data_IF_090491394724
#
_entry.id   IF_090491394724
#
_cell.length_a   1.000
_cell.length_b   1.000
_cell.length_c   1.000
_cell.angle_alpha   90.00
_cell.angle_beta   90.00
_cell.angle_gamma   90.00
#
_symmetry.space_group_name_H-M   'P 1'
#
loop_
_entity.id
_entity.type
_entity.pdbx_description
1 polymer ?
#
# COMPACT_ATOMS: atom_id res chain seq x y z
N UNK A 1 15.54 -12.71 13.15
CA UNK A 1 15.89 -13.32 14.41
C UNK A 1 16.22 -12.62 15.55
N UNK A 2 16.25 -11.81 15.71
CA UNK A 2 16.47 -10.63 17.04
C UNK A 2 15.65 -10.24 17.41
N UNK A 3 14.54 -9.80 17.00
CA UNK A 3 13.03 -9.85 17.62
C UNK A 3 11.98 -10.89 18.27
N UNK A 4 12.27 -11.82 17.69
CA UNK A 4 11.54 -13.32 18.53
C UNK A 4 12.73 -13.08 19.72
N UNK A 5 14.07 -13.18 19.65
CA UNK A 5 14.41 -13.26 21.17
C UNK A 5 13.93 -12.63 22.17
N UNK A 6 13.70 -11.36 22.17
CA UNK A 6 13.27 -10.00 23.19
C UNK A 6 11.71 -10.81 23.41
N UNK A 7 11.08 -11.42 22.96
CA UNK A 7 9.88 -11.68 22.27
C UNK A 7 9.46 -13.11 23.27
N UNK A 8 10.39 -14.16 23.32
CA UNK A 8 10.62 -15.14 24.22
C UNK A 8 11.25 -14.93 25.74
N UNK A 9 12.18 -13.80 25.88
CA UNK A 9 12.44 -13.23 27.16
C UNK A 9 11.31 -13.05 27.70
N UNK A 10 10.69 -12.15 27.48
CA UNK A 10 9.48 -11.54 27.71
C UNK A 10 8.63 -12.46 28.31
N UNK A 11 8.69 -13.74 27.36
CA UNK A 11 7.36 -14.80 28.19
C UNK A 11 8.33 -15.79 29.40
N UNK A 12 9.49 -15.65 29.73
CA UNK A 12 9.92 -16.35 30.44
C UNK A 12 10.16 -15.28 31.82
N UNK A 13 10.61 -13.97 31.31
CA UNK A 13 10.39 -13.03 32.70
C UNK A 13 9.23 -12.80 33.36
N UNK A 14 8.01 -13.06 32.81
CA UNK A 14 6.43 -13.53 32.78
C UNK A 14 6.21 -14.36 33.57
N UNK A 15 6.81 -15.75 33.06
CA UNK A 15 6.59 -16.81 33.75
C UNK A 15 7.95 -17.22 35.46
N UNK A 16 8.96 -16.57 35.50
CA UNK A 16 9.90 -17.04 36.60
C UNK A 16 10.07 -15.59 37.56
N UNK A 17 9.87 -14.42 36.62
CA UNK A 17 9.78 -13.12 37.17
C UNK A 17 8.80 -11.51 37.26
N UNK A 18 7.70 -12.64 37.30
CA UNK A 18 6.26 -11.74 36.87
C UNK A 18 6.04 -10.25 37.52
N UNK A 19 6.79 -9.85 38.72
CA UNK A 19 6.38 -8.50 38.99
C UNK A 19 7.59 -7.68 38.53
N UNK A 20 9.13 -8.04 38.37
CA UNK A 20 9.89 -7.62 37.56
C UNK A 20 10.01 -7.50 36.28
N UNK A 21 8.89 -7.97 35.45
CA UNK A 21 8.27 -8.22 34.03
C UNK A 21 7.15 -7.09 34.19
N UNK A 22 6.19 -6.71 35.12
CA UNK A 22 5.75 -5.43 35.02
C UNK A 22 6.54 -4.40 34.83
N UNK A 23 7.33 -4.26 36.31
CA UNK A 23 8.22 -3.13 36.20
C UNK A 23 8.81 -2.70 34.83
N UNK A 24 9.28 -3.73 34.54
CA UNK A 24 10.37 -3.91 32.89
C UNK A 24 9.14 -3.25 31.97
N UNK A 25 8.35 -3.62 32.15
CA UNK A 25 7.05 -3.77 30.87
C UNK A 25 6.74 -2.15 30.83
N UNK A 26 6.06 -2.01 31.91
CA UNK A 26 6.26 -0.31 32.44
C UNK A 26 7.17 0.82 31.86
N UNK A 27 8.39 0.18 32.51
CA UNK A 27 9.19 1.18 31.84
C UNK A 27 10.38 1.09 30.46
N UNK A 28 9.20 0.35 29.75
CA UNK A 28 9.74 0.25 28.25
C UNK A 28 11.51 -0.54 28.05
N UNK A 29 11.95 -0.72 28.98
CA UNK A 29 13.35 -1.51 28.88
C UNK A 29 13.64 -2.50 28.31
N UNK A 30 12.36 -4.03 28.31
CA UNK A 30 12.58 -4.77 28.37
C UNK A 30 13.32 -5.02 26.64
N UNK A 31 12.60 -4.35 25.53
CA UNK A 31 13.36 -4.30 24.13
C UNK A 31 15.00 -4.11 24.21
N UNK A 32 14.99 -2.63 25.17
CA UNK A 32 16.39 -2.30 24.81
C UNK A 32 17.58 -3.70 25.30
N UNK A 33 17.36 -3.96 26.59
CA UNK A 33 18.32 -5.45 27.30
C UNK A 33 18.45 -5.96 25.94
N UNK A 34 16.81 -7.10 25.88
CA UNK A 34 16.92 -7.91 24.60
C UNK A 34 17.74 -7.54 23.52
N UNK A 35 17.68 -6.47 23.05
CA UNK A 35 18.29 -5.41 21.66
C UNK A 35 20.01 -5.89 21.79
N UNK A 36 20.67 -5.43 23.16
CA UNK A 36 21.84 -5.55 23.59
C UNK A 36 22.46 -6.93 24.16
N UNK A 37 21.69 -7.86 24.84
CA UNK A 37 22.38 -8.79 25.12
C UNK A 37 22.13 -9.93 24.49
N UNK A 38 21.05 -10.33 23.24
CA UNK A 38 20.75 -11.31 22.67
C UNK A 38 21.70 -10.97 21.20
N UNK A 39 21.57 -9.99 20.50
CA UNK A 39 22.12 -9.54 19.82
C UNK A 39 23.61 -9.58 19.19
N UNK A 40 24.37 -9.23 20.56
CA UNK A 40 25.84 -9.53 20.81
C UNK A 40 26.08 -11.07 21.63
N UNK A 41 25.64 -11.13 22.16
CA UNK A 41 25.48 -12.20 23.06
C UNK A 41 26.50 -12.37 24.48
N UNK A 42 26.14 -11.40 24.80
CA UNK A 42 26.40 -10.69 25.90
C UNK A 42 27.54 -10.48 25.64
N UNK A 43 28.92 -10.15 24.36
CA UNK A 43 30.13 -9.65 23.88
C UNK A 43 30.11 -8.15 24.60
N UNK A 44 29.33 -7.40 23.94
CA UNK A 44 29.02 -6.13 24.00
C UNK A 44 29.01 -5.55 25.37
N UNK A 45 28.17 -5.99 26.29
CA UNK A 45 27.86 -5.72 27.80
C UNK A 45 28.74 -6.35 28.52
N UNK A 46 29.53 -7.42 28.24
CA UNK A 46 30.41 -7.89 29.62
C UNK A 46 32.17 -7.45 29.01
N UNK A 47 32.68 -7.58 30.27
CA UNK A 47 34.37 -8.11 29.70
C UNK A 47 34.68 -8.85 28.96
N UNK A 48 35.47 -8.56 28.13
CA UNK A 48 35.66 -9.73 26.99
C UNK A 48 36.26 -11.10 27.60
N UNK A 49 36.47 -11.47 28.46
CA UNK A 49 37.29 -12.84 29.38
C UNK A 49 35.94 -13.54 29.35
N UNK A 50 35.11 -13.12 30.58
CA UNK A 50 33.55 -13.13 30.79
C UNK A 50 32.76 -13.98 29.74
N UNK A 51 32.71 -12.69 28.61
CA UNK A 51 31.88 -12.43 27.56
C UNK A 51 32.13 -14.26 26.73
N UNK A 52 33.49 -14.39 26.87
CA UNK A 52 34.41 -16.09 26.02
C UNK A 52 33.73 -17.18 27.09
N UNK A 53 33.29 -17.12 28.46
CA UNK A 53 32.85 -18.40 28.71
C UNK A 53 31.36 -18.41 28.25
N UNK A 54 30.45 -17.06 28.42
CA UNK A 54 29.64 -17.47 27.98
C UNK A 54 29.37 -17.71 27.02
N UNK A 55 30.10 -17.42 25.29
CA UNK A 55 30.33 -18.47 24.41
C UNK A 55 30.57 -19.50 24.02
N UNK A 56 31.41 -20.20 24.89
CA UNK A 56 31.88 -21.20 25.31
C UNK A 56 30.87 -22.37 25.25
N UNK A 57 30.54 -21.66 26.12
CA UNK A 57 28.89 -22.72 26.94
C UNK A 57 27.58 -22.72 26.03
N UNK A 58 27.57 -21.70 25.35
CA UNK A 58 26.79 -20.95 24.01
C UNK A 58 26.93 -21.76 22.93
N UNK A 59 27.92 -22.84 22.70
CA UNK A 59 28.44 -22.69 21.70
C UNK A 59 28.41 -24.72 21.88
N UNK A 60 28.75 -24.96 23.48
CA UNK A 60 28.40 -26.43 23.51
C UNK A 60 27.04 -26.90 23.77
N UNK A 61 25.93 -26.11 24.39
CA UNK A 61 24.89 -26.12 25.19
C UNK A 61 23.98 -25.49 24.65
N UNK A 62 24.31 -24.83 23.63
CA UNK A 62 23.23 -23.49 22.91
C UNK A 62 22.09 -22.59 23.57
N UNK A 63 21.83 -21.78 23.12
CA UNK A 63 20.50 -20.45 23.35
C UNK A 63 19.93 -20.46 24.46
N UNK A 64 19.63 -21.70 25.33
CA UNK A 64 19.05 -21.76 26.26
C UNK A 64 19.80 -21.01 27.85
N UNK A 65 21.15 -21.14 27.76
CA UNK A 65 22.49 -20.31 28.28
C UNK A 65 21.76 -19.02 28.43
N UNK A 66 21.54 -18.24 27.10
CA UNK A 66 21.48 -17.27 27.17
C UNK A 66 20.30 -16.50 28.22
N UNK A 67 19.24 -17.18 27.51
CA UNK A 67 18.47 -16.47 28.81
C UNK A 67 17.86 -16.84 30.07
N UNK A 68 18.68 -18.29 30.39
CA UNK A 68 19.13 -19.00 31.61
C UNK A 68 20.01 -17.63 32.66
N UNK A 69 21.01 -17.28 31.74
CA UNK A 69 21.64 -16.23 32.23
C UNK A 69 20.97 -14.92 32.53
N UNK A 70 20.00 -14.26 31.19
CA UNK A 70 19.57 -12.49 31.58
C UNK A 70 18.45 -12.98 32.51
N UNK A 71 17.57 -13.97 33.07
CA UNK A 71 16.47 -14.19 34.18
C UNK A 71 17.35 -14.28 35.01
N UNK A 72 18.94 -14.96 35.55
CA UNK A 72 19.57 -14.82 36.81
C UNK A 72 19.99 -13.39 36.95
N UNK A 73 21.16 -12.61 35.75
CA UNK A 73 21.33 -10.96 35.75
C UNK A 73 19.94 -10.35 36.42
N UNK A 74 18.81 -10.50 36.12
CA UNK A 74 17.58 -9.74 36.59
C UNK A 74 17.30 -10.23 37.73
N UNK A 75 17.12 -11.15 38.68
CA UNK A 75 17.12 -11.80 39.26
C UNK A 75 17.81 -11.02 40.76
N UNK A 76 19.53 -11.55 40.34
CA UNK A 76 20.08 -10.61 41.14
C UNK A 76 20.16 -8.96 41.34
N UNK A 77 19.65 -8.64 40.47
CA UNK A 77 19.43 -7.04 40.90
C UNK A 77 17.71 -6.47 40.77
N UNK A 78 16.97 -7.58 41.13
CA UNK A 78 15.76 -7.69 41.57
C UNK A 78 15.26 -6.46 42.00
N UNK A 79 15.65 -6.43 43.73
CA UNK A 79 15.37 -5.46 44.69
C UNK A 79 15.28 -3.75 44.04
N UNK A 80 17.09 -3.44 43.96
CA UNK A 80 17.10 -2.35 43.08
C UNK A 80 16.33 -1.85 41.79
N UNK A 81 16.11 -3.15 41.05
CA UNK A 81 15.43 -2.85 39.78
C UNK A 81 13.93 -2.60 39.90
N UNK A 82 12.82 -3.23 41.00
CA UNK A 82 11.78 -2.78 41.45
C UNK A 82 11.57 -1.57 41.85
N UNK A 83 12.67 -0.74 42.74
CA UNK A 83 12.61 0.66 43.05
C UNK A 83 13.37 1.54 42.23
N UNK A 84 13.71 0.99 41.36
CA UNK A 84 14.09 2.15 40.43
C UNK A 84 13.18 2.61 39.57
N UNK A 85 13.04 4.39 39.35
CA UNK A 85 12.45 4.94 39.07
C UNK A 85 12.07 5.33 37.46
N UNK A 86 12.81 5.33 36.54
CA UNK A 86 13.10 5.57 35.87
C UNK A 86 14.03 4.18 34.40
N UNK A 87 13.82 4.48 33.21
CA UNK A 87 14.24 3.49 32.20
C UNK A 87 15.75 3.57 32.56
N UNK A 88 16.93 5.02 32.48
CA UNK A 88 18.06 5.35 32.58
C UNK A 88 18.38 4.60 34.06
N UNK A 89 17.89 4.97 34.94
CA UNK A 89 18.22 4.18 36.41
C UNK A 89 18.28 2.78 36.44
N UNK A 90 17.45 1.89 35.98
CA UNK A 90 17.03 0.52 35.47
C UNK A 90 18.76 -0.14 34.40
N UNK A 91 18.57 1.11 33.62
CA UNK A 91 20.02 0.42 32.79
C UNK A 91 21.54 1.19 33.53
N UNK A 92 21.81 1.72 34.30
CA UNK A 92 22.65 2.38 34.69
C UNK A 92 22.90 1.02 36.03
N UNK A 93 21.88 0.70 36.60
CA UNK A 93 22.03 -0.44 37.92
C UNK A 93 22.59 -1.81 36.97
N UNK A 94 21.66 -2.37 35.63
CA UNK A 94 22.56 -3.30 35.08
C UNK A 94 23.40 -3.16 34.89
N UNK A 95 24.27 -2.32 33.88
CA UNK A 95 25.70 -1.74 33.51
C UNK A 95 26.65 -2.18 34.75
N UNK A 96 26.13 -1.09 35.84
CA UNK A 96 27.17 -1.37 37.07
C UNK A 96 27.64 -2.70 37.40
N UNK A 97 26.39 -3.50 37.44
CA UNK A 97 26.45 -4.84 37.62
C UNK A 97 26.92 -5.74 37.18
N UNK A 98 27.21 -5.10 35.75
CA UNK A 98 28.16 -6.03 34.63
C UNK A 98 29.15 -5.94 34.56
N UNK A 99 29.32 -4.78 34.81
CA UNK A 99 30.70 -3.98 34.93
C UNK A 99 32.11 -4.73 36.03
N UNK A 100 30.91 -5.08 37.01
CA UNK A 100 31.73 -5.41 38.01
C UNK A 100 32.73 -6.63 38.27
N UNK A 101 32.01 -7.60 36.35
CA UNK A 101 33.16 -8.31 36.19
C UNK A 101 34.59 -8.07 35.52
N UNK A 102 34.65 -6.77 35.31
CA UNK A 102 35.91 -5.97 34.45
C UNK A 102 36.82 -5.73 35.71
N UNK A 103 37.05 -5.65 37.11
CA UNK A 103 38.04 -5.29 38.53
C UNK A 103 39.13 -6.15 38.11
N UNK A 104 39.87 -6.17 37.02
CA UNK A 104 41.24 -6.60 37.14
C UNK A 104 42.42 -6.25 38.30
N UNK A 105 42.00 -5.78 39.21
CA UNK A 105 42.96 -5.69 40.79
C UNK A 105 43.33 -7.11 41.33
N UNK A 106 42.31 -8.24 40.80
CA UNK A 106 42.67 -9.71 41.38
C UNK A 106 42.46 -10.94 40.50
N UNK A 107 43.54 -11.07 39.49
CA UNK A 107 43.77 -12.04 38.71
C UNK A 107 42.97 -13.44 38.87
N UNK A 108 42.26 -13.59 39.83
CA UNK A 108 41.78 -14.91 40.74
C UNK A 108 40.43 -15.43 40.90
N UNK A 109 39.52 -13.84 40.36
CA UNK A 109 38.41 -13.99 40.91
C UNK A 109 37.33 -13.57 39.82
N UNK A 110 37.76 -13.30 39.09
CA UNK A 110 36.59 -13.07 37.39
C UNK A 110 36.09 -14.33 37.08
N UNK A 111 37.41 -15.35 36.92
CA UNK A 111 36.81 -16.27 36.22
C UNK A 111 35.65 -17.07 37.56
N UNK A 112 35.96 -17.11 38.28
CA UNK A 112 35.37 -17.75 39.66
C UNK A 112 33.83 -16.86 40.18
N UNK A 113 33.50 -15.56 39.58
CA UNK A 113 32.23 -15.14 39.75
C UNK A 113 31.30 -15.16 38.40
N UNK A 114 32.18 -15.44 37.19
CA UNK A 114 31.41 -15.81 36.13
C UNK A 114 30.85 -17.19 35.85
N UNK A 115 32.11 -18.15 36.04
CA UNK A 115 31.14 -19.36 36.08
C UNK A 115 29.88 -19.63 37.54
N UNK A 116 29.95 -19.11 38.74
CA UNK A 116 29.16 -18.87 39.34
C UNK A 116 28.07 -18.26 38.77
N UNK A 117 28.15 -17.14 38.10
CA UNK A 117 26.74 -16.96 37.68
C UNK A 117 26.03 -18.32 36.47
N UNK A 118 26.98 -18.47 35.90
CA UNK A 118 26.35 -19.37 35.06
C UNK A 118 25.82 -20.81 35.82
N UNK A 119 26.79 -21.40 36.97
CA UNK A 119 26.43 -22.11 37.82
C UNK A 119 24.60 -21.82 38.52
N UNK A 120 24.88 -21.27 38.30
CA UNK A 120 23.65 -20.41 39.08
C UNK A 120 22.14 -20.36 38.39
N UNK A 121 22.96 -19.86 37.32
CA UNK A 121 21.48 -19.80 36.01
C UNK A 121 21.02 -21.11 35.61
N UNK A 122 22.16 -22.28 35.52
CA UNK A 122 21.66 -23.64 35.27
C UNK A 122 20.90 -23.83 36.42
N UNK A 123 21.03 -24.27 38.02
CA UNK A 123 20.29 -24.51 38.86
C UNK A 123 18.49 -23.65 39.03
N UNK A 124 19.33 -22.28 38.93
CA UNK A 124 17.56 -21.81 38.95
C UNK A 124 16.47 -21.75 37.83
N UNK A 125 17.32 -22.22 36.14
CA UNK A 125 16.39 -22.05 35.55
C UNK A 125 16.47 -23.27 34.71
N UNK A 126 16.91 -24.28 35.37
CA UNK A 126 16.57 -25.55 34.24
C UNK A 126 15.27 -26.07 33.99
N UNK A 127 14.00 -24.81 34.33
CA UNK A 127 13.18 -25.58 33.15
C UNK A 127 13.50 -24.61 31.79
N UNK A 128 14.01 -24.05 31.60
CA UNK A 128 14.59 -22.99 30.26
C UNK A 128 14.85 -24.48 29.06
N UNK A 129 14.23 -25.09 28.26
CA UNK A 129 15.04 -26.04 27.81
C UNK A 129 14.70 -25.79 26.52
N UNK A 130 15.42 -26.00 25.15
CA UNK A 130 15.34 -25.85 23.56
C UNK A 130 14.14 -26.18 22.91
N UNK A 131 13.58 -27.03 23.55
CA UNK A 131 11.85 -26.81 22.60
C UNK A 131 11.03 -25.98 23.14
N UNK A 132 10.65 -25.47 24.06
CA UNK A 132 10.03 -24.35 24.93
C UNK A 132 10.56 -23.13 23.93
N UNK A 133 11.65 -22.76 23.98
CA UNK A 133 12.32 -21.82 23.57
C UNK A 133 12.63 -21.95 21.80
N UNK A 134 11.90 -22.94 20.76
CA UNK A 134 11.65 -23.04 19.44
C UNK A 134 10.20 -23.08 19.23
N UNK A 135 9.41 -23.49 20.05
CA UNK A 135 7.97 -23.17 20.21
C UNK A 135 7.62 -21.54 20.52
N UNK A 136 8.25 -20.81 21.51
CA UNK A 136 8.03 -19.69 21.77
C UNK A 136 8.81 -18.81 20.32
N UNK A 137 9.75 -18.89 19.84
CA UNK A 137 10.64 -18.37 18.50
C UNK A 137 9.33 -18.53 17.70
N UNK A 138 8.72 -19.67 17.27
CA UNK A 138 8.24 -19.72 15.69
C UNK A 138 6.72 -18.79 16.47
N UNK A 139 6.02 -18.92 17.52
CA UNK A 139 5.16 -17.81 17.90
C UNK A 139 5.32 -16.43 17.87
N UNK A 140 6.55 -16.03 18.13
CA UNK A 140 6.86 -14.73 18.05
C UNK A 140 7.60 -14.07 16.64
N UNK A 141 8.04 -15.08 16.17
CA UNK A 141 7.93 -14.55 14.63
C UNK A 141 7.19 -14.82 13.73
N UNK A 142 5.58 -15.54 14.10
CA UNK A 142 4.59 -15.22 13.46
C UNK A 142 3.53 -13.80 13.76
N UNK A 143 3.92 -13.67 15.06
CA UNK A 143 3.48 -12.28 15.70
C UNK A 143 3.89 -11.30 14.75
N UNK A 144 5.75 -10.89 14.88
CA UNK A 144 5.97 -10.05 14.36
C UNK A 144 5.94 -9.84 12.58
N UNK A 145 6.39 -11.06 11.88
CA UNK A 145 5.13 -11.24 10.67
C UNK A 145 4.36 -10.58 10.71
N UNK A 146 3.43 -10.95 11.11
CA UNK A 146 1.58 -10.00 11.42
C UNK A 146 2.03 -8.73 11.67
N UNK A 147 2.41 -7.90 12.38
CA UNK A 147 2.73 -7.18 13.22
C UNK A 147 3.61 -5.89 11.86
N UNK A 148 4.40 -7.21 11.18
CA UNK A 148 5.32 -6.15 10.37
C UNK A 148 4.29 -5.87 8.83
N UNK A 149 3.24 -6.93 8.36
CA UNK A 149 2.13 -6.52 7.68
C UNK A 149 1.39 -5.50 7.79
N UNK A 150 1.18 -5.48 9.14
CA UNK A 150 -0.24 -4.53 9.48
C UNK A 150 0.48 -3.21 9.70
N UNK A 151 1.57 -2.96 9.93
CA UNK A 151 1.91 -2.08 9.83
C UNK A 151 2.25 -1.24 8.65
N UNK A 152 2.58 -2.27 7.64
CA UNK A 152 2.64 -1.60 5.99
C UNK A 152 1.18 -1.79 5.17
N UNK A 153 0.02 -2.70 5.54
CA UNK A 153 -1.46 -2.04 5.55
C UNK A 153 -1.79 -0.56 5.82
N UNK A 154 -1.44 -0.84 7.25
CA UNK A 154 -1.61 0.52 7.75
C UNK A 154 -0.93 2.00 7.34
N UNK A 155 0.16 1.53 6.74
CA UNK A 155 1.22 3.01 6.19
C UNK A 155 0.22 3.05 5.07
N UNK A 156 0.01 2.20 4.15
CA UNK A 156 -0.47 2.45 2.71
C UNK A 156 -2.13 3.28 2.88
N UNK A 157 -2.60 2.70 4.18
CA UNK A 157 -4.43 3.37 4.15
C UNK A 157 -4.13 4.88 4.56
N UNK A 158 -2.67 5.05 5.77
CA UNK A 158 -2.91 6.33 6.04
C UNK A 158 -2.47 7.15 4.72
N UNK A 159 -1.93 6.86 4.20
CA UNK A 159 -1.17 7.72 2.92
C UNK A 159 -1.55 7.95 2.16
N UNK A 160 -2.42 6.63 1.43
CA UNK A 160 -3.76 7.13 0.55
C UNK A 160 -5.37 7.64 1.10
N UNK A 161 -5.49 7.35 2.30
CA UNK A 161 -6.62 7.78 2.76
C UNK A 161 -7.50 8.94 1.99
N UNK A 162 -6.17 10.37 1.81
CA UNK A 162 -6.57 11.55 1.26
C UNK A 162 -7.67 11.47 -0.61
N UNK A 163 -6.80 10.66 -1.10
CA UNK A 163 -6.97 10.27 -2.77
C UNK A 163 -8.60 9.21 -2.65
N UNK A 164 -9.05 8.86 -1.79
CA UNK A 164 -10.49 7.82 -2.35
C UNK A 164 -11.49 8.20 -0.85
N UNK A 165 -12.92 7.90 -1.40
CA UNK A 165 -13.40 8.17 -0.36
C UNK A 165 -13.76 6.40 0.26
N UNK A 166 -12.68 5.77 -0.16
CA UNK A 166 -12.60 4.34 0.57
C UNK A 166 -12.30 4.11 1.97
N UNK A 167 -13.16 3.66 3.13
CA UNK A 167 -12.83 3.72 4.63
C UNK A 167 -11.01 3.08 4.61
N UNK A 168 -10.71 2.87 5.69
CA UNK A 168 -9.51 2.68 6.52
C UNK A 168 -9.17 0.94 6.03
N UNK A 169 -10.30 0.52 6.51
CA UNK A 169 -10.85 -0.97 5.83
C UNK A 169 -10.80 -1.87 4.53
N UNK A 170 -11.31 -1.12 4.07
CA UNK A 170 -11.36 -0.94 2.71
C UNK A 170 -9.89 -0.91 1.79
N UNK A 171 -9.04 0.19 2.12
CA UNK A 171 -7.84 0.66 1.37
C UNK A 171 -7.09 -0.51 1.75
N UNK A 172 -7.00 -0.82 3.23
CA UNK A 172 -6.13 -2.02 3.27
C UNK A 172 -6.62 -3.46 2.90
N UNK A 173 -7.77 -3.93 2.60
CA UNK A 173 -8.40 -5.13 1.71
C UNK A 173 -7.88 -5.08 0.33
N UNK A 174 -8.07 -3.55 -0.55
CA UNK A 174 -7.35 -3.33 -1.82
C UNK A 174 -5.90 -3.39 -1.82
N UNK A 175 -5.25 -2.76 -0.94
CA UNK A 175 -4.08 -2.73 -1.10
C UNK A 175 -3.04 -4.46 -0.85
N UNK A 176 -3.64 -4.92 -0.31
CA UNK A 176 -3.48 -6.33 0.30
C UNK A 176 -3.73 -7.21 -0.89
N UNK A 177 -4.31 -7.09 -1.75
CA UNK A 177 -4.68 -8.33 -2.65
C UNK A 177 -3.66 -7.27 -3.93
N UNK A 178 -3.69 -6.11 -4.12
CA UNK A 178 -2.73 -5.43 -5.34
C UNK A 178 -0.93 -5.83 -4.49
N UNK A 179 -0.77 -5.66 -3.31
CA UNK A 179 0.10 -6.12 -2.89
C UNK A 179 0.90 -7.70 -3.57
N UNK A 180 -0.46 -8.95 -3.20
CA UNK A 180 -0.31 -10.33 -3.19
C UNK A 180 -0.23 -10.52 -4.64
N UNK A 181 -1.56 -10.01 -5.76
CA UNK A 181 -1.27 -9.72 -6.84
C UNK A 181 0.69 -9.81 -7.71
N UNK A 182 1.20 -8.44 -7.40
CA UNK A 182 2.21 -7.78 -7.88
C UNK A 182 3.79 -8.40 -7.56
N UNK A 183 4.16 -8.96 -8.58
CA UNK A 183 5.51 -9.79 -8.46
C UNK A 183 6.97 -9.11 -8.56
N UNK A 184 6.61 -8.07 -7.03
CA UNK A 184 8.20 -7.16 -7.00
C UNK A 184 8.93 -8.40 -6.80
N UNK A 185 10.00 -7.63 -6.96
CA UNK A 185 11.92 -8.70 -6.76
C UNK A 185 11.84 -8.45 -5.36
N UNK A 186 12.31 -9.23 -4.31
CA UNK A 186 12.42 -9.02 -3.15
C UNK A 186 13.54 -8.39 -2.95
N UNK A 187 14.62 -7.79 -3.77
CA UNK A 187 16.00 -6.72 -3.93
C UNK A 187 14.71 -5.53 -3.59
N UNK A 188 13.99 -5.20 -4.30
CA UNK A 188 13.12 -3.88 -4.57
C UNK A 188 12.56 -3.41 -3.40
N UNK A 189 11.79 -4.26 -3.01
CA UNK A 189 11.02 -4.42 -1.46
C UNK A 189 11.72 -4.18 0.01
N UNK A 190 13.15 -4.24 -0.02
CA UNK A 190 13.81 -3.76 0.92
C UNK A 190 14.62 -2.50 1.06
N UNK A 191 14.28 -1.78 0.16
CA UNK A 191 14.63 -0.42 0.34
C UNK A 191 14.24 0.78 1.49
N UNK A 192 15.02 0.94 2.63
CA UNK A 192 14.04 1.62 3.76
C UNK A 192 13.39 3.25 3.59
N UNK A 193 14.05 3.00 2.52
CA UNK A 193 13.98 4.82 2.01
C UNK A 193 12.70 5.00 1.11
N UNK A 194 11.69 4.31 0.68
CA UNK A 194 10.56 4.42 -0.14
C UNK A 194 9.30 3.89 0.42
N UNK A 195 8.27 4.66 0.66
CA UNK A 195 7.23 4.22 1.38
C UNK A 195 6.58 3.23 0.51
N UNK A 196 5.73 1.69 1.20
CA UNK A 196 5.39 0.28 0.59
C UNK A 196 4.57 0.86 0.00
N UNK A 197 3.37 1.85 -0.36
CA UNK A 197 2.74 2.33 -1.57
C UNK A 197 3.77 2.80 -2.88
N UNK A 198 4.45 3.22 -2.49
CA UNK A 198 5.83 3.62 -4.31
C UNK A 198 6.74 2.46 -4.48
N UNK A 199 6.55 1.56 -3.22
CA UNK A 199 7.44 -0.08 -3.79
C UNK A 199 6.38 -0.71 -4.24
N UNK A 200 5.28 -0.91 -3.99
CA UNK A 200 4.34 -1.99 -5.11
C UNK A 200 4.22 -1.02 -6.42
N UNK A 201 4.20 -1.76 -7.14
CA UNK A 201 3.88 -1.98 -8.75
C UNK A 201 3.54 -2.55 -9.50
N UNK A 202 1.99 -2.66 -10.54
CA UNK A 202 1.76 -3.82 -11.19
C UNK A 202 2.19 -3.51 -12.57
N UNK A 203 2.18 -4.49 -13.31
CA UNK A 203 2.29 -4.22 -15.16
C UNK A 203 1.09 -4.41 -15.25
N UNK A 204 0.56 -4.60 -16.92
CA UNK A 204 -0.40 -4.69 -17.38
C UNK A 204 -1.31 -6.27 -17.07
N UNK A 205 -0.66 -7.06 -17.10
CA UNK A 205 -1.59 -8.21 -17.04
C UNK A 205 -2.14 -8.62 -15.70
N UNK A 206 -0.87 -8.28 -14.52
CA UNK A 206 -1.25 -8.21 -12.94
C UNK A 206 -2.33 -7.24 -13.15
N UNK A 207 -2.73 -5.50 -13.91
CA UNK A 207 -3.80 -5.46 -13.63
C UNK A 207 -4.87 -5.58 -13.82
N UNK A 208 -4.97 -6.35 -15.12
CA UNK A 208 -6.27 -7.35 -15.57
C UNK A 208 -6.79 -8.32 -14.68
N UNK A 209 -5.73 -9.25 -14.09
CA UNK A 209 -6.24 -9.67 -12.45
C UNK A 209 -6.71 -9.16 -11.47
N UNK A 210 -6.45 -8.06 -11.30
CA UNK A 210 -7.17 -7.12 -10.22
C UNK A 210 -8.54 -6.78 -10.82
N UNK A 211 -8.37 -6.23 -12.08
CA UNK A 211 -9.98 -5.39 -13.04
C UNK A 211 -10.90 -6.57 -13.01
N UNK A 212 -10.09 -8.00 -13.41
CA UNK A 212 -11.08 -8.88 -12.73
C UNK A 212 -11.71 -9.29 -11.56
N UNK A 213 -11.28 -9.31 -10.67
CA UNK A 213 -11.81 -9.26 -9.64
C UNK A 213 -12.41 -7.99 -8.55
N UNK A 214 -11.59 -7.09 -8.69
CA UNK A 214 -11.80 -5.88 -8.19
C UNK A 214 -12.14 -4.50 -8.47
N UNK A 215 -12.28 -4.91 -10.12
CA UNK A 215 -12.96 -3.38 -11.10
C UNK A 215 -14.69 -3.75 -11.03
N UNK A 216 -15.72 -3.02 -10.47
CA UNK A 216 -17.12 -2.91 -11.70
C UNK A 216 -17.43 -3.38 -13.11
N UNK A 217 -16.05 -2.58 -13.55
CA UNK A 217 -16.21 -2.52 -15.29
C UNK A 217 -15.81 -3.85 -15.78
N UNK A 218 -15.33 -4.82 -15.23
CA UNK A 218 -14.38 -5.83 -16.18
C UNK A 218 -15.91 -7.14 -16.11
N UNK A 219 -16.43 -6.48 -17.04
CA UNK A 219 -17.99 -6.62 -17.44
C UNK A 219 -17.90 -6.81 -18.96
N UNK A 220 -18.82 -7.59 -19.29
CA UNK A 220 -19.58 -7.71 -20.77
C UNK A 220 -18.44 -7.99 -21.73
N UNK A 221 -18.48 -8.23 -23.30
CA UNK A 221 -17.79 -8.56 -24.33
C UNK A 221 -16.40 -8.04 -24.21
N UNK A 222 -15.51 -8.42 -24.57
CA UNK A 222 -14.34 -7.96 -24.34
C UNK A 222 -13.63 -6.75 -23.59
N UNK A 223 -13.82 -7.30 -22.13
CA UNK A 223 -13.93 -6.02 -21.21
C UNK A 223 -12.13 -5.99 -21.19
N UNK A 224 -11.13 -6.41 -21.46
CA UNK A 224 -10.17 -6.51 -21.54
C UNK A 224 -9.56 -4.72 -22.38
N UNK A 225 -9.99 -4.84 -22.99
CA UNK A 225 -10.43 -3.62 -23.82
C UNK A 225 -10.36 -2.67 -23.75
N UNK A 226 -11.21 -2.11 -22.68
CA UNK A 226 -11.38 -0.96 -21.93
C UNK A 226 -10.39 -0.77 -20.93
N UNK A 227 -10.24 -1.85 -19.87
CA UNK A 227 -9.21 -1.96 -18.86
C UNK A 227 -7.96 -1.78 -19.44
N UNK A 228 -7.17 -2.39 -20.70
CA UNK A 228 -6.06 -1.58 -21.54
C UNK A 228 -6.48 -0.42 -21.83
N UNK A 229 -6.93 0.39 -22.12
CA UNK A 229 -7.20 1.57 -21.91
C UNK A 229 -7.06 2.51 -20.98
N UNK A 230 -7.49 2.40 -19.79
CA UNK A 230 -7.73 2.74 -18.42
C UNK A 230 -6.22 1.94 -17.64
N UNK A 231 -5.74 1.09 -18.32
CA UNK A 231 -4.11 1.24 -17.79
C UNK A 231 -3.18 2.27 -18.14
N UNK A 232 -3.54 2.50 -19.87
CA UNK A 232 -2.49 3.85 -20.51
C UNK A 232 -2.84 4.59 -20.27
N UNK A 233 -4.38 5.52 -19.57
CA UNK A 233 -4.59 6.35 -18.83
C UNK A 233 -3.92 6.62 -17.47
N UNK A 234 -3.81 5.87 -16.98
CA UNK A 234 -2.78 5.52 -15.05
C UNK A 234 -1.71 5.68 -15.53
N UNK A 235 -1.55 4.49 -16.17
CA UNK A 235 0.33 4.57 -16.56
C UNK A 235 1.28 5.65 -16.73
N UNK A 236 1.22 6.78 -16.60
CA UNK A 236 1.94 8.15 -16.49
C UNK A 236 2.95 7.84 -16.71
N UNK A 237 4.06 7.22 -16.56
CA UNK A 237 5.22 6.59 -16.86
C UNK A 237 5.51 5.88 -18.02
N UNK A 238 5.80 6.28 -18.74
CA UNK A 238 5.30 5.17 -20.53
C UNK A 238 6.92 4.01 -20.02
N UNK A 239 7.85 4.52 -19.64
CA UNK A 239 8.79 3.93 -19.43
C UNK A 239 9.07 2.72 -18.52
N UNK A 240 8.98 2.87 -17.46
CA UNK A 240 7.96 1.52 -16.86
C UNK A 240 7.34 1.32 -16.69
N UNK A 241 6.10 1.16 -17.77
CA UNK A 241 5.02 0.31 -17.71
C UNK A 241 4.07 0.00 -17.12
N UNK A 242 4.19 0.50 -15.68
CA UNK A 242 3.67 0.11 -14.39
C UNK A 242 2.94 1.05 -13.30
N UNK A 243 2.04 0.57 -12.98
CA UNK A 243 1.10 1.50 -11.94
C UNK A 243 1.52 1.51 -10.86
N UNK A 244 1.64 2.15 -9.65
CA UNK A 244 1.64 2.21 -8.03
C UNK A 244 0.45 2.11 -7.60
N UNK A 245 0.20 2.03 -6.31
CA UNK A 245 -0.74 2.00 -5.59
C UNK A 245 -1.40 3.24 -5.61
N UNK A 246 -0.95 4.37 -5.57
CA UNK A 246 -1.49 5.83 -5.53
C UNK A 246 -2.84 6.03 -6.92
N UNK A 247 -1.78 5.90 -7.61
CA UNK A 247 -2.63 5.53 -9.23
C UNK A 247 -3.65 5.00 -9.56
N UNK A 248 -3.52 3.54 -8.84
CA UNK A 248 -4.58 2.15 -9.06
C UNK A 248 -5.81 2.55 -7.66
N UNK A 249 -5.43 3.29 -6.55
CA UNK A 249 -6.84 3.27 -5.75
C UNK A 249 -7.32 4.61 -5.87
N UNK A 250 -6.82 5.89 -6.55
CA UNK A 250 -7.37 7.08 -7.76
C UNK A 250 -8.70 6.29 -8.48
N UNK A 251 -7.95 5.21 -9.75
CA UNK A 251 -8.81 4.33 -10.73
C UNK A 251 -9.81 3.86 -9.85
N UNK A 252 -9.86 2.95 -9.07
CA UNK A 252 -10.57 2.23 -7.87
C UNK A 252 -12.07 3.35 -8.02
N UNK A 253 -10.95 4.15 -6.56
CA UNK A 253 -12.03 5.56 -6.46
C UNK A 253 -13.17 5.97 -7.71
N UNK A 254 -12.94 6.29 -8.78
CA UNK A 254 -13.67 6.80 -9.78
C UNK A 254 -14.54 5.86 -9.97
N UNK A 255 -14.23 4.24 -10.23
CA UNK A 255 -14.55 3.43 -10.48
C UNK A 255 -16.09 2.82 -9.80
N UNK A 256 -15.88 2.97 -8.70
CA UNK A 256 -16.64 3.20 -7.27
C UNK A 256 -17.71 3.93 -6.78
N UNK A 257 -17.17 5.26 -6.37
CA UNK A 257 -17.75 6.09 -5.63
C UNK A 257 -17.77 7.71 -6.20
N UNK A 258 -17.17 7.74 -7.33
CA UNK A 258 -17.50 8.81 -7.98
C UNK A 258 -18.48 9.28 -8.61
N UNK A 259 -18.92 10.23 -9.23
CA UNK A 259 -20.27 10.38 -9.53
C UNK A 259 -20.14 10.02 -11.34
N UNK A 260 -21.65 10.64 -12.04
CA UNK A 260 -21.57 9.97 -13.36
C UNK A 260 -20.24 10.88 -14.44
N UNK A 261 -20.08 12.03 -13.98
CA UNK A 261 -19.42 13.28 -14.46
C UNK A 261 -18.21 12.59 -14.65
N UNK A 262 -17.39 12.36 -13.73
CA UNK A 262 -15.91 11.65 -13.54
C UNK A 262 -15.76 10.20 -14.22
N UNK A 263 -16.79 9.40 -14.32
CA UNK A 263 -16.84 8.46 -14.70
C UNK A 263 -16.95 8.79 -16.90
N UNK A 264 -17.43 9.06 -17.04
CA UNK A 264 -17.50 9.73 -18.11
C UNK A 264 -16.03 10.61 -18.86
N UNK A 265 -15.65 11.19 -17.57
CA UNK A 265 -14.11 11.51 -18.23
C UNK A 265 -12.90 10.73 -18.21
N UNK A 266 -12.41 9.65 -17.40
CA UNK A 266 -12.04 8.52 -17.56
C UNK A 266 -12.21 7.68 -19.07
N UNK A 267 -13.68 7.50 -19.12
CA UNK A 267 -13.99 7.10 -20.81
C UNK A 267 -13.23 7.86 -21.23
N UNK A 268 -14.00 9.31 -22.00
CA UNK A 268 -13.75 10.50 -22.56
C UNK A 268 -12.08 10.46 -22.90
N UNK A 269 -11.05 10.51 -21.61
CA UNK A 269 -9.75 10.47 -21.78
C UNK A 269 -9.01 9.02 -22.39
N UNK A 270 -9.71 8.37 -22.20
CA UNK A 270 -8.77 6.76 -22.53
C UNK A 270 -9.19 6.74 -23.84
N UNK A 271 -9.67 7.09 -24.89
CA UNK A 271 -10.15 7.22 -25.81
C UNK A 271 -9.11 8.33 -26.86
N UNK A 272 -8.86 8.95 -26.46
CA UNK A 272 -8.38 10.07 -27.00
C UNK A 272 -6.74 9.30 -27.71
N UNK A 273 -6.50 8.96 -28.97
CA UNK A 273 -5.26 8.60 -29.17
C UNK A 273 -4.12 9.13 -28.88
N UNK A 274 -3.87 10.94 -28.70
CA UNK A 274 -3.17 11.63 -28.59
C UNK A 274 -2.65 11.14 -27.06
N UNK A 275 -1.13 10.83 -26.81
CA UNK A 275 -0.81 10.26 -25.38
C UNK A 275 -0.50 11.91 -24.37
N UNK A 276 0.01 13.42 -25.16
CA UNK A 276 0.00 14.48 -24.45
C UNK A 276 -1.47 14.26 -23.75
N UNK A 277 -2.52 15.17 -24.70
CA UNK A 277 -3.56 15.08 -24.68
C UNK A 277 -4.38 14.18 -23.31
N UNK A 278 -4.35 12.51 -23.54
CA UNK A 278 -4.46 12.03 -22.27
C UNK A 278 -3.81 12.66 -21.07
N UNK A 279 -2.37 12.57 -21.10
CA UNK A 279 -1.49 13.53 -19.87
C UNK A 279 -2.15 14.88 -19.16
N UNK A 280 -2.09 15.50 -20.46
CA UNK A 280 -2.75 16.81 -19.85
C UNK A 280 -4.12 16.47 -19.15
N UNK A 281 -5.47 15.72 -19.72
CA UNK A 281 -6.53 15.76 -19.63
C UNK A 281 -6.65 14.96 -18.41
N UNK A 282 -5.29 14.21 -17.50
CA UNK A 282 -5.22 13.37 -16.27
C UNK A 282 -5.45 14.04 -15.28
N UNK A 283 -4.72 15.57 -15.44
CA UNK A 283 -4.13 16.56 -14.63
C UNK A 283 -5.38 16.58 -13.83
N UNK A 284 -6.68 16.71 -14.54
CA UNK A 284 -8.25 17.05 -13.86
C UNK A 284 -8.40 16.04 -12.86
N UNK A 285 -8.34 14.51 -13.71
CA UNK A 285 -8.47 13.60 -12.38
C UNK A 285 -7.70 13.53 -10.75
N UNK A 286 -6.50 13.97 -10.90
CA UNK A 286 -5.84 14.72 -9.87
C UNK A 286 -6.03 15.55 -8.63
N UNK A 287 -7.19 16.12 -9.35
CA UNK A 287 -7.68 16.88 -8.30
C UNK A 287 -8.22 16.33 -6.61
N UNK A 288 -8.08 17.16 -5.85
CA UNK A 288 -8.09 16.69 -4.52
C UNK A 288 -9.89 16.97 -4.07
N UNK A 289 -10.80 15.70 -3.76
CA UNK A 289 -12.33 16.07 -3.95
C UNK A 289 -12.83 16.89 -3.08
N UNK A 290 -11.77 17.34 -2.01
CA UNK A 290 -12.34 18.33 -0.70
C UNK A 290 -12.36 20.05 -2.01
N UNK A 291 -10.91 20.09 -3.12
CA UNK A 291 -10.78 21.22 -3.66
C UNK A 291 -12.52 21.19 -4.67
N UNK A 292 -12.96 20.42 -4.86
CA UNK A 292 -14.04 20.15 -5.98
C UNK A 292 -15.41 20.87 -5.01
N UNK A 293 -15.46 20.76 -4.08
CA UNK A 293 -16.42 21.34 -2.78
C UNK A 293 -16.71 22.54 -1.92
N UNK A 294 -15.11 22.82 -2.29
CA UNK A 294 -14.62 24.19 -1.27
C UNK A 294 -13.33 24.70 -1.22
N UNK A 295 -13.84 26.21 -2.18
CA UNK A 295 -12.38 26.87 -1.94
C UNK A 295 -11.90 27.04 -0.62
N UNK A 296 -11.09 26.63 -0.11
CA UNK A 296 -9.86 27.40 0.99
C UNK A 296 -8.60 26.21 1.45
N UNK A 297 -7.81 26.95 1.33
CA UNK A 297 -6.14 26.51 2.22
C UNK A 297 -5.27 25.26 1.47
N UNK A 298 -3.78 25.82 0.90
CA UNK A 298 -3.06 25.20 0.96
C UNK A 298 -2.00 24.64 2.15
N UNK A 299 -2.30 23.32 1.65
CA UNK A 299 -1.26 23.04 3.06
C UNK A 299 0.14 22.27 1.57
N UNK A 300 1.30 22.60 1.06
CA UNK A 300 2.16 21.50 0.53
C UNK A 300 2.28 20.24 0.48
N UNK A 301 1.55 19.98 -0.79
CA UNK A 301 1.34 18.75 -1.13
C UNK A 301 2.39 17.72 -1.72
N UNK A 302 2.70 16.57 -1.24
CA UNK A 302 3.71 16.01 -1.89
C UNK A 302 2.36 14.78 -2.68
N UNK A 303 2.39 15.26 -4.07
CA UNK A 303 1.75 14.82 -5.19
C UNK A 303 3.14 13.93 -6.07
N UNK A 304 2.51 12.59 -6.40
CA UNK A 304 3.46 12.04 -7.55
C UNK A 304 4.14 12.93 -8.25
N UNK A 305 6.03 12.96 -8.22
CA UNK A 305 6.85 13.64 -8.62
C UNK A 305 6.43 14.01 -10.35
N UNK A 306 6.16 13.47 -11.05
CA UNK A 306 5.53 13.30 -12.19
C UNK A 306 5.14 14.80 -13.13
N UNK A 307 3.99 15.17 -11.86
CA UNK A 307 3.89 16.19 -12.37
C UNK A 307 3.84 17.59 -11.68
N UNK A 308 4.85 17.53 -11.12
CA UNK A 308 5.27 19.01 -10.39
C UNK A 308 6.33 19.45 -11.25
N UNK A 309 5.77 20.75 -11.75
CA UNK A 309 6.07 21.38 -12.69
C UNK A 309 6.01 22.43 -11.80
N UNK A 310 7.26 23.21 -11.60
CA UNK A 310 8.11 24.48 -10.58
C UNK A 310 7.36 23.89 -9.21
N UNK A 311 7.05 23.38 -8.13
CA UNK A 311 6.36 23.52 -7.42
C UNK A 311 4.61 23.18 -6.80
N UNK A 312 3.56 23.42 -8.10
CA UNK A 312 2.32 23.56 -8.33
C UNK A 312 2.15 22.73 -9.54
N UNK A 313 1.15 22.35 -8.91
CA UNK A 313 0.15 21.45 -10.09
C UNK A 313 -0.78 22.09 -10.83
N UNK A 314 -0.74 22.80 -11.78
CA UNK A 314 -2.13 23.31 -12.32
C UNK A 314 -3.17 22.41 -13.12
N UNK A 315 -4.34 22.83 -12.05
CA UNK A 315 -5.28 21.96 -12.49
C UNK A 315 -6.05 22.13 -13.51
N UNK A 316 -6.61 21.39 -14.76
CA UNK A 316 -7.03 22.00 -15.95
C UNK A 316 -8.51 21.72 -15.74
N UNK A 317 -9.59 22.63 -16.16
CA UNK A 317 -11.54 23.19 -16.33
C UNK A 317 -12.24 22.09 -17.20
N UNK A 318 -12.81 21.03 -16.65
CA UNK A 318 -13.40 19.92 -17.41
C UNK A 318 -13.48 20.83 -18.93
N UNK A 319 -13.37 21.91 -18.99
CA UNK A 319 -14.07 23.01 -20.27
C UNK A 319 -12.85 23.26 -21.08
N UNK A 320 -11.23 22.86 -20.70
CA UNK A 320 -10.14 22.69 -21.01
C UNK A 320 -9.71 21.45 -22.07
N UNK A 321 -10.81 20.30 -21.65
CA UNK A 321 -10.47 18.79 -22.08
C UNK A 321 -9.89 19.03 -23.62
N UNK A 322 -9.63 17.95 -23.60
CA UNK A 322 -9.23 17.96 -25.65
C UNK A 322 -10.53 17.80 -26.33
N UNK A 323 -10.32 17.86 -27.27
CA UNK A 323 -11.25 17.73 -28.28
C UNK A 323 -11.25 16.09 -29.10
N UNK A 324 -12.33 15.39 -28.77
CA UNK A 324 -12.64 14.50 -29.87
C UNK A 324 -12.68 14.22 -31.16
N UNK A 325 -12.25 13.79 -32.06
CA UNK A 325 -12.66 13.27 -33.61
C UNK A 325 -13.36 12.36 -33.69
N UNK A 326 -13.79 12.03 -34.63
CA UNK A 326 -14.92 11.31 -34.83
C UNK A 326 -14.83 9.88 -34.30
N UNK A 327 -13.35 9.37 -35.20
CA UNK A 327 -13.03 7.71 -34.96
C UNK A 327 -12.87 7.70 -33.18
N UNK A 328 -12.34 8.41 -32.63
CA UNK A 328 -12.49 8.72 -30.73
C UNK A 328 -13.83 8.41 -30.32
N UNK A 329 -14.75 9.06 -30.67
CA UNK A 329 -16.21 8.98 -30.49
C UNK A 329 -16.79 7.36 -30.88
N UNK A 330 -16.64 7.02 -31.83
CA UNK A 330 -17.02 5.69 -32.29
C UNK A 330 -16.36 4.69 -31.42
N UNK A 331 -15.07 4.90 -31.03
CA UNK A 331 -14.59 3.47 -30.21
C UNK A 331 -14.72 3.59 -28.87
N UNK A 332 -15.34 4.94 -28.54
CA UNK A 332 -15.63 5.06 -27.20
C UNK A 332 -17.16 4.69 -27.09
N UNK A 333 -18.07 5.10 -28.31
CA UNK A 333 -19.43 4.44 -28.10
C UNK A 333 -19.14 3.11 -27.71
N UNK A 334 -18.41 2.37 -28.96
CA UNK A 334 -18.27 0.70 -29.03
C UNK A 334 -17.85 -0.06 -27.29
N UNK A 335 -17.07 1.07 -26.44
CA UNK A 335 -16.36 0.56 -25.54
C UNK A 335 -17.42 0.57 -24.53
N UNK A 336 -18.04 1.63 -24.59
CA UNK A 336 -19.42 1.93 -23.69
C UNK A 336 -20.98 0.51 -23.93
N UNK A 337 -20.69 0.24 -25.23
CA UNK A 337 -21.35 -0.72 -25.43
C UNK A 337 -21.32 -2.23 -25.36
N UNK A 338 -19.99 -2.74 -25.17
CA UNK A 338 -18.94 -3.37 -24.65
C UNK A 338 -19.57 -3.81 -22.94
N UNK A 339 -19.78 -2.70 -22.54
CA UNK A 339 -19.44 -2.82 -21.00
C UNK A 339 -20.77 -2.66 -20.57
N UNK A 340 -21.79 -2.12 -21.45
CA UNK A 340 -23.30 -2.80 -21.51
C UNK A 340 -23.89 -4.11 -21.58
N UNK A 341 -23.12 -5.24 -22.40
CA UNK A 341 -23.60 -6.26 -23.03
C UNK A 341 -23.58 -7.17 -21.69
N UNK A 342 -24.88 -7.91 -21.15
CA UNK A 342 -25.02 -8.52 -20.53
C UNK A 342 -25.53 -8.16 -19.24
N UNK A 343 -26.14 -7.29 -19.21
CA UNK A 343 -26.85 -6.06 -18.05
C UNK A 343 -28.36 -6.14 -18.50
N UNK A 344 -28.91 -6.55 -16.97
CA UNK A 344 -30.54 -6.36 -16.65
C UNK A 344 -31.10 -5.86 -17.92
N UNK A 345 -30.76 -4.75 -18.23
CA UNK A 345 -32.04 -3.83 -18.65
C UNK A 345 -31.23 -3.03 -20.50
N UNK A 346 -30.38 -4.11 -21.04
CA UNK A 346 -29.88 -3.74 -22.05
C UNK A 346 -29.91 -3.38 -23.30
N UNK A 347 -31.34 -3.57 -23.62
CA UNK A 347 -32.26 -2.98 -24.49
C UNK A 347 -32.61 -1.65 -24.25
N UNK A 348 -33.08 -0.96 -23.25
CA UNK A 348 -33.28 0.42 -23.04
C UNK A 348 -31.41 1.07 -23.00
N UNK A 349 -30.78 0.20 -22.51
CA UNK A 349 -29.36 1.02 -22.52
C UNK A 349 -28.83 1.15 -23.84
N UNK A 350 -28.57 -0.04 -24.60
CA UNK A 350 -28.76 0.76 -25.88
C UNK A 350 -29.62 1.35 -27.03
N UNK A 351 -30.76 1.46 -26.65
CA UNK A 351 -31.29 2.57 -27.29
C UNK A 351 -30.63 3.76 -26.70
N UNK A 352 -30.82 4.09 -25.90
CA UNK A 352 -30.23 5.43 -25.05
C UNK A 352 -28.94 5.71 -25.28
N UNK A 353 -28.33 4.43 -25.38
CA UNK A 353 -26.70 4.86 -26.68
C UNK A 353 -26.92 4.88 -28.27
N UNK A 354 -27.67 4.32 -28.29
CA UNK A 354 -27.91 5.04 -29.78
C UNK A 354 -28.47 6.43 -30.51
N UNK A 355 -29.30 6.60 -29.19
CA UNK A 355 -29.65 8.15 -29.16
C UNK A 355 -28.75 9.14 -29.11
N UNK A 356 -27.89 8.65 -27.93
CA UNK A 356 -27.10 9.74 -27.52
C UNK A 356 -25.52 9.61 -28.48
N UNK A 357 -25.27 8.69 -29.11
CA UNK A 357 -24.00 8.77 -30.43
C UNK A 357 -25.01 9.20 -31.36
N UNK A 358 -26.09 8.93 -31.58
CA UNK A 358 -26.68 9.41 -33.22
C UNK A 358 -26.58 11.82 -33.00
N UNK A 359 -26.87 11.54 -31.82
CA UNK A 359 -26.90 13.28 -31.08
C UNK A 359 -25.86 13.61 -31.26
N UNK A 360 -24.49 12.74 -31.17
CA UNK A 360 -23.06 13.60 -31.04
C UNK A 360 -22.71 13.73 -32.33
N UNK A 361 -23.19 12.31 -33.79
CA UNK A 361 -22.92 12.55 -35.16
C UNK A 361 -23.39 13.76 -34.91
N UNK A 362 -24.66 14.19 -35.20
CA UNK A 362 -25.27 15.07 -35.92
C UNK A 362 -24.75 16.60 -35.58
N UNK A 363 -24.41 16.62 -34.05
CA UNK A 363 -23.74 18.02 -33.37
C UNK A 363 -22.39 17.89 -34.48
N UNK A 364 -21.34 17.14 -34.77
CA UNK A 364 -20.09 17.35 -34.95
C UNK A 364 -20.19 17.35 -36.26
N UNK A 365 -21.15 17.26 -37.10
CA UNK A 365 -21.78 17.45 -38.82
C UNK A 365 -22.19 18.86 -38.64
N UNK A 366 -22.73 19.26 -37.34
CA UNK A 366 -22.89 20.74 -37.58
C UNK A 366 -21.91 21.89 -37.17
N UNK A 367 -20.65 21.03 -36.84
CA UNK A 367 -19.62 21.80 -36.15
C UNK A 367 -18.77 22.03 -37.67
N UNK A 368 -19.08 21.36 -38.94
CA UNK A 368 -18.34 21.11 -40.14
C UNK A 368 -18.55 22.25 -40.83
N UNK A 369 -17.68 23.42 -40.92
CA UNK A 369 -17.59 24.51 -41.85
C UNK A 369 -18.19 24.41 -43.21
N UNK A 370 -18.99 25.42 -43.62
CA UNK A 370 -19.55 24.96 -44.98
C UNK A 370 -17.94 25.25 -46.46
N UNK A 371 -18.36 24.55 -47.13
CA UNK A 371 -16.82 24.70 -47.90
C UNK A 371 -17.02 26.37 -48.34
N UNK A 372 -16.16 27.19 -48.15
CA UNK A 372 -15.60 27.92 -48.82
C UNK A 372 -15.29 27.73 -50.35
N UNK A 373 -16.08 28.40 -51.38
CA UNK A 373 -15.30 28.36 -52.62
C UNK A 373 -14.04 29.59 -52.69
N UNK A 374 -13.19 29.29 -52.70
CA UNK A 374 -12.15 30.33 -52.74
C UNK A 374 -10.84 28.99 -53.05
N UNK A 375 -10.14 28.92 -54.77
CA UNK A 375 -9.27 28.57 -55.28
C UNK A 375 -8.23 27.67 -55.04
N UNK A 376 -8.10 26.32 -55.17
CA UNK A 376 -6.63 25.79 -55.38
C UNK A 376 -5.27 25.57 -54.51
N UNK A 377 -5.47 24.83 -53.19
CA UNK A 377 -4.46 24.11 -53.37
C UNK A 377 -4.44 22.98 -52.39
N UNK A 378 -4.17 21.90 -53.57
CA UNK A 378 -4.15 20.34 -53.62
C UNK A 378 -4.09 19.99 -52.00
N UNK A 379 -2.85 20.68 -51.37
CA UNK A 379 -2.72 19.60 -50.30
C UNK A 379 -3.22 20.24 -48.79
N UNK A 380 -3.82 21.06 -48.66
CA UNK A 380 -5.08 21.94 -47.65
C UNK A 380 -6.27 21.29 -46.96
N UNK A 381 -6.99 19.90 -48.55
CA UNK A 381 -8.28 19.80 -48.42
C UNK A 381 -8.40 18.62 -47.09
N UNK A 382 -7.57 17.64 -47.21
CA UNK A 382 -7.40 17.00 -45.90
C UNK A 382 -7.89 16.84 -44.97
N UNK A 383 -7.55 18.49 -44.20
CA UNK A 383 -7.00 18.60 -42.65
C UNK A 383 -8.68 19.52 -42.31
N UNK A 384 -9.70 20.09 -43.26
CA UNK A 384 -10.61 21.13 -42.84
C UNK A 384 -11.46 20.30 -42.72
N UNK A 385 -11.95 18.88 -42.81
CA UNK A 385 -13.14 18.13 -43.05
C UNK A 385 -13.73 17.12 -41.35
N UNK A 386 -12.62 17.09 -41.29
CA UNK A 386 -13.10 16.79 -39.76
C UNK A 386 -13.51 16.89 -38.55
N UNK A 387 -14.72 16.77 -38.20
CA UNK A 387 -15.67 17.36 -37.11
C UNK A 387 -15.06 16.89 -35.70
N UNK A 388 -15.23 17.76 -35.22
CA UNK A 388 -14.41 17.27 -33.44
C UNK A 388 -15.99 17.86 -32.35
N UNK A 389 -15.63 16.71 -31.54
CA UNK A 389 -16.27 17.42 -30.26
C UNK A 389 -15.83 17.69 -29.03
N UNK A 390 -16.63 18.72 -28.14
CA UNK A 390 -15.86 19.01 -26.90
C UNK A 390 -16.23 17.79 -25.68
N UNK A 391 -15.62 17.80 -24.57
CA UNK A 391 -16.67 17.16 -23.73
C UNK A 391 -17.47 17.33 -22.74
N UNK A 392 -18.27 18.59 -23.36
CA UNK A 392 -19.27 19.57 -22.68
C UNK A 392 -20.43 18.96 -23.68
N UNK A 393 -20.52 18.37 -24.97
CA UNK A 393 -21.30 18.13 -25.62
C UNK A 393 -21.79 16.55 -25.55
N UNK A 394 -20.53 15.59 -25.48
CA UNK A 394 -20.52 14.36 -25.03
C UNK A 394 -21.16 14.41 -23.79
N UNK A 395 -21.14 14.98 -22.74
CA UNK A 395 -21.73 14.55 -21.24
C UNK A 395 -23.12 15.30 -21.40
N UNK A 396 -23.32 16.28 -22.33
CA UNK A 396 -25.09 16.60 -22.32
C UNK A 396 -25.81 15.55 -22.97
N UNK A 397 -25.29 15.17 -24.31
CA UNK A 397 -26.08 13.65 -24.97
C UNK A 397 -25.95 12.90 -24.04
N UNK A 398 -25.24 12.07 -23.03
CA UNK A 398 -25.29 11.24 -21.97
C UNK A 398 -26.08 11.42 -21.37
N UNK A 399 -26.02 13.06 -20.50
CA UNK A 399 -26.87 12.98 -19.43
C UNK A 399 -28.71 13.15 -20.18
N UNK A 400 -28.72 13.78 -21.33
CA UNK A 400 -30.05 13.15 -22.02
C UNK A 400 -30.83 12.10 -21.65
N UNK A 401 -29.99 10.90 -21.09
CA UNK A 401 -30.59 9.53 -21.30
C UNK A 401 -30.40 8.96 -19.61
N UNK A 402 -31.61 9.76 -18.61
CA UNK A 402 -31.57 9.08 -17.57
C UNK A 402 -31.51 7.54 -17.38
N UNK A 403 -31.61 6.71 -18.22
CA UNK A 403 -31.24 5.50 -17.55
C UNK A 403 -29.65 5.14 -18.01
N UNK A 404 -28.49 6.12 -18.43
CA UNK A 404 -27.01 5.82 -18.63
C UNK A 404 -26.54 6.04 -17.27
N UNK A 405 -27.28 7.78 -17.06
CA UNK A 405 -27.02 8.28 -15.61
C UNK A 405 -27.27 7.36 -14.62
N UNK A 406 -28.13 6.57 -14.38
CA UNK A 406 -28.86 5.80 -13.48
C UNK A 406 -27.87 4.42 -13.49
N UNK A 407 -27.60 3.65 -14.68
CA UNK A 407 -26.57 2.94 -14.59
C UNK A 407 -25.06 2.72 -14.33
N UNK A 408 -24.58 3.90 -14.50
CA UNK A 408 -23.37 4.51 -14.20
C UNK A 408 -23.24 4.78 -13.14
N UNK A 409 -24.21 5.40 -11.95
CA UNK A 409 -23.97 5.72 -10.56
C UNK A 409 -24.55 4.40 -10.11
N UNK A 410 -25.03 3.56 -10.37
CA UNK A 410 -25.23 2.18 -9.83
C UNK A 410 -24.28 1.46 -9.73
N UNK A 411 -22.88 1.30 -10.52
CA UNK A 411 -21.89 0.93 -11.12
C UNK A 411 -22.18 -0.91 -11.60
N UNK A 412 -22.69 -0.23 -12.73
CA UNK A 412 -23.37 -0.86 -14.25
C UNK A 412 -24.19 -1.73 -13.74
N UNK A 413 -25.15 -1.81 -12.96
CA UNK A 413 -26.10 -2.42 -12.59
C UNK A 413 -25.50 -3.85 -12.11
N UNK A 414 -24.58 -3.91 -11.07
CA UNK A 414 -23.49 -5.28 -10.98
C UNK A 414 -24.08 -5.20 -9.34
N UNK A 415 -25.19 -5.93 -8.90
CA UNK A 415 -25.23 -6.18 -7.43
C UNK A 415 -24.44 -6.63 -6.68
N UNK A 416 -22.98 -6.96 -7.25
CA UNK A 416 -21.64 -7.64 -6.39
C UNK A 416 -20.88 -6.13 -5.85
N UNK A 417 -20.86 -6.22 -4.18
CA UNK A 417 -20.52 -5.17 -3.70
C UNK A 417 -18.90 -5.50 -3.75
N UNK A 418 -18.20 -4.38 -3.51
CA UNK A 418 -16.39 -4.58 -3.18
C UNK A 418 -16.14 -5.74 -2.17
N UNK A 419 -17.11 -5.80 -1.55
CA UNK A 419 -16.79 -7.05 -0.23
C UNK A 419 -16.84 -8.45 -0.59
N UNK A 420 -17.74 -8.08 -1.72
CA UNK A 420 -17.94 -9.53 -2.32
C UNK A 420 -17.08 -10.06 -2.91
N UNK A 421 -16.74 -8.95 -3.24
CA UNK A 421 -15.34 -9.36 -5.08
C UNK A 421 -14.51 -9.78 -4.31
N UNK A 422 -13.92 -8.98 -3.36
CA UNK A 422 -12.78 -8.95 -2.51
C UNK A 422 -12.72 -10.46 -2.07
N UNK A 423 -13.92 -11.20 -1.15
CA UNK A 423 -14.06 -12.58 -0.48
C UNK A 423 -14.10 -13.41 -2.24
N UNK A 424 -14.54 -13.12 -3.05
CA UNK A 424 -14.45 -14.25 -4.29
C UNK A 424 -12.91 -14.61 -4.81
N UNK A 425 -11.69 -13.18 -4.96
CA UNK A 425 -10.66 -13.53 -4.97
C UNK A 425 -9.93 -14.09 -3.78
N UNK A 426 -10.33 -13.78 -2.61
CA UNK A 426 -9.49 -15.02 -1.56
C UNK A 426 -10.17 -16.26 -1.91
N UNK A 427 -11.01 -16.79 -2.14
CA UNK A 427 -11.48 -18.13 -2.16
C UNK A 427 -10.86 -18.61 -3.70
N UNK A 428 -10.55 -18.02 -4.40
CA UNK A 428 -9.98 -18.74 -5.84
C UNK A 428 -8.71 -18.57 -5.81
N UNK A 429 -8.06 -18.03 -4.90
CA UNK A 429 -6.27 -18.07 -4.92
C UNK A 429 -6.21 -18.70 -3.69
N UNK A 430 -6.75 -19.53 -2.89
CA UNK A 430 -6.78 -21.09 -1.60
C UNK A 430 -7.28 -22.09 -1.85
N UNK A 431 -7.76 -22.12 -3.28
CA UNK A 431 -7.70 -23.71 -4.11
C UNK A 431 -6.29 -23.39 -4.89
#
# INVERSE_FOLDING_TARGET
>A
MHACMGGVFNDYCKEYLPDLYAKLKHLGIAACISLSWFLTLFVCVMPFESALYIMDIFFFDGIKVLFQLALTILNENRQHLLECQDDGDAIMILTTYLDQFNNHKYENNEEKKIIYLIKKSYTNYNGVNEEDINRLRLKHRLKVIHNMRESLLQSAAKNTAKYTKFNEQQIKNIFYIFKDVSRISLTEANDPKKLAYETYRINRDEYLILCKYLSPWFIGDEPENLANKLFDLFNLNVQSNQIDFIHFIRLWNILWNEDFKDKLIILFLSHLEDENKRKEGFKILLEPTSVRSSSETSEKEEIPSLYIENGEITYVKSSQLPLMNQTEVIHLCKSIYSLMTGAIDDENLFKALTTSSTLLLKMGEMCKSPPHQVEIDDNKKEIENEWTISFEQFEAAMNAETCLVTWFENNNGNNLSLETRINNYHQDTQR
#
